data_IF_997589884878
#
_entry.id   IF_997589884878
#
_cell.length_a   1.000
_cell.length_b   1.000
_cell.length_c   1.000
_cell.angle_alpha   90.00
_cell.angle_beta   90.00
_cell.angle_gamma   90.00
#
_symmetry.space_group_name_H-M   'P 1'
#
loop_
_entity.id
_entity.type
_entity.pdbx_description
1 polymer ?
#
# COMPACT_ATOMS: atom_id res chain seq x y z
N UNK A 1 -13.58 4.09 -8.03
CA UNK A 1 -13.53 2.97 -7.11
C UNK A 1 -14.04 2.13 -8.52
N UNK A 2 -13.73 1.16 -9.36
CA UNK A 2 -14.18 0.20 -10.75
C UNK A 2 -14.67 -0.87 -9.92
N UNK A 3 -14.16 -1.50 -8.73
CA UNK A 3 -14.38 -2.88 -8.44
C UNK A 3 -14.55 -2.70 -6.64
N UNK A 4 -15.53 -2.73 -6.07
CA UNK A 4 -15.67 -2.56 -3.97
C UNK A 4 -16.26 -4.20 -4.18
N UNK A 5 -15.66 -4.69 -3.54
CA UNK A 5 -16.39 -5.74 -2.52
C UNK A 5 -16.53 -5.57 -1.39
N UNK A 6 -17.43 -6.01 -0.73
CA UNK A 6 -18.18 -6.02 0.48
C UNK A 6 -18.57 -6.88 0.94
N UNK A 7 -18.72 -7.46 2.29
CA UNK A 7 -19.16 -8.07 3.30
C UNK A 7 -19.02 -9.44 2.50
N UNK A 8 -17.72 -10.04 1.61
CA UNK A 8 -17.38 -11.38 1.23
C UNK A 8 -16.88 -11.69 1.99
N UNK A 9 -16.97 -13.15 1.85
CA UNK A 9 -16.29 -14.75 2.57
C UNK A 9 -15.75 -15.36 1.56
N UNK A 10 -14.86 -16.10 1.82
CA UNK A 10 -14.27 -17.20 1.22
C UNK A 10 -14.19 -17.29 -0.05
N UNK A 11 -13.76 -15.87 -0.62
CA UNK A 11 -13.93 -15.28 -2.12
C UNK A 11 -12.67 -15.30 -2.36
N UNK A 12 -12.97 -14.89 -4.13
CA UNK A 12 -11.73 -15.17 -4.38
C UNK A 12 -11.61 -13.94 -5.86
N UNK A 13 -10.91 -12.73 -6.20
CA UNK A 13 -10.41 -12.42 -7.50
C UNK A 13 -9.25 -12.36 -7.76
N UNK A 14 -9.31 -13.33 -8.95
CA UNK A 14 -8.08 -13.34 -10.23
C UNK A 14 -7.85 -13.28 -11.42
N UNK A 15 -6.41 -12.90 -11.73
CA UNK A 15 -6.16 -13.13 -13.35
C UNK A 15 -7.03 -11.59 -13.88
N UNK A 16 -6.62 -10.68 -13.53
CA UNK A 16 -7.33 -9.23 -13.85
C UNK A 16 -6.16 -8.07 -13.58
N UNK A 17 -6.35 -7.40 -15.26
CA UNK A 17 -5.84 -6.51 -15.35
C UNK A 17 -7.10 -5.34 -15.51
N UNK A 18 -6.16 -4.31 -14.75
CA UNK A 18 -6.70 -2.82 -14.84
C UNK A 18 -5.91 -2.03 -15.45
N UNK A 19 -6.53 -1.48 -16.34
CA UNK A 19 -5.70 0.08 -17.51
C UNK A 19 -6.53 1.18 -16.97
N UNK A 20 -5.58 1.92 -16.68
CA UNK A 20 -5.91 3.29 -16.91
C UNK A 20 -7.07 3.48 -15.66
N UNK A 21 -6.65 2.90 -14.68
CA UNK A 21 -7.85 3.16 -13.62
C UNK A 21 -7.45 3.91 -12.51
N UNK A 22 -8.00 4.91 -11.73
CA UNK A 22 -7.70 5.96 -10.78
C UNK A 22 -7.55 4.58 -9.60
N UNK A 23 -8.26 4.27 -8.64
CA UNK A 23 -8.89 2.81 -7.94
C UNK A 23 -8.86 1.45 -8.15
N UNK A 24 -8.23 0.60 -7.97
CA UNK A 24 -8.28 -0.64 -8.72
C UNK A 24 -9.31 -1.53 -7.69
N UNK A 25 -8.91 -2.32 -6.83
CA UNK A 25 -10.07 -2.82 -5.88
C UNK A 25 -10.02 -2.46 -4.79
N UNK A 26 -11.14 -2.63 -3.81
CA UNK A 26 -11.06 -2.80 -2.43
C UNK A 26 -11.86 -3.83 -1.57
N UNK A 27 -11.00 -4.59 -0.92
CA UNK A 27 -11.90 -5.80 -0.38
C UNK A 27 -12.75 -5.14 1.14
N UNK A 28 -13.84 -4.26 1.44
CA UNK A 28 -14.22 -3.80 2.47
C UNK A 28 -15.21 -4.71 3.27
N UNK A 29 -15.06 -4.79 4.48
CA UNK A 29 -15.75 -5.53 5.36
C UNK A 29 -15.78 -7.49 5.70
N UNK A 30 -14.65 -7.73 4.69
CA UNK A 30 -14.19 -8.65 4.08
C UNK A 30 -14.01 -10.26 4.69
N UNK A 31 -13.83 -11.24 4.78
CA UNK A 31 -13.34 -12.10 5.69
C UNK A 31 -12.74 -12.91 4.93
N UNK A 32 -11.22 -13.77 4.77
CA UNK A 32 -10.98 -15.11 3.85
C UNK A 32 -10.80 -14.91 2.39
N UNK A 33 -10.34 -13.17 1.94
CA UNK A 33 -10.33 -12.85 1.07
C UNK A 33 -9.15 -13.21 0.22
N UNK A 34 -9.11 -13.17 -1.33
CA UNK A 34 -7.95 -13.82 -1.63
C UNK A 34 -7.93 -13.14 -3.46
N UNK A 35 -6.85 -11.83 -3.34
CA UNK A 35 -6.67 -11.21 -4.47
C UNK A 35 -5.62 -11.95 -4.74
N UNK A 36 -5.72 -12.59 -6.03
CA UNK A 36 -4.35 -13.17 -6.93
C UNK A 36 -3.76 -12.80 -8.31
N UNK A 37 -2.95 -12.28 -8.69
CA UNK A 37 -2.36 -12.40 -10.41
C UNK A 37 -3.32 -11.08 -10.55
N UNK A 38 -2.94 -10.21 -10.45
CA UNK A 38 -4.01 -8.96 -11.02
C UNK A 38 -2.48 -7.86 -11.42
N UNK A 39 -2.65 -7.42 -13.02
CA UNK A 39 -1.85 -7.13 -13.53
C UNK A 39 -2.13 -5.32 -13.62
N UNK A 40 -1.84 -4.37 -13.32
CA UNK A 40 -2.06 -2.90 -13.38
C UNK A 40 -1.18 -2.29 -14.10
N UNK A 41 -1.69 -1.59 -15.47
CA UNK A 41 -1.46 -0.83 -16.34
C UNK A 41 -1.48 0.60 -16.67
N UNK A 42 -1.07 1.49 -17.96
CA UNK A 42 -0.92 2.59 -18.22
C UNK A 42 -1.01 3.21 -17.25
N UNK A 43 -1.97 4.76 -17.59
CA UNK A 43 -1.65 6.01 -16.43
C UNK A 43 -1.99 5.91 -15.10
N UNK A 44 -1.08 6.56 -14.56
CA UNK A 44 -0.81 6.44 -12.73
C UNK A 44 -1.83 6.78 -12.10
N UNK A 45 -2.83 5.73 -11.12
CA UNK A 45 -4.14 6.60 -10.38
C UNK A 45 -3.57 6.44 -8.97
N UNK A 46 -4.35 6.51 -8.01
CA UNK A 46 -4.78 6.46 -6.72
C UNK A 46 -4.27 5.39 -6.05
N UNK A 47 -4.81 4.44 -6.29
CA UNK A 47 -4.59 3.44 -5.43
C UNK A 47 -4.31 1.78 -5.84
N UNK A 48 -3.83 1.24 -5.38
CA UNK A 48 -3.88 -0.12 -6.27
C UNK A 48 -5.02 -1.26 -5.26
N UNK A 49 -4.03 -2.18 -4.55
CA UNK A 49 -5.30 -3.21 -4.64
C UNK A 49 -5.75 -2.73 -2.30
N UNK A 50 -6.26 -2.76 -1.97
CA UNK A 50 -6.68 -2.72 -0.85
C UNK A 50 -7.63 -3.34 0.03
N UNK A 51 -7.07 -4.05 1.55
CA UNK A 51 -8.11 -4.32 2.63
C UNK A 51 -8.58 -3.41 3.21
N UNK A 52 -9.72 -3.12 3.40
CA UNK A 52 -10.57 -2.41 4.57
C UNK A 52 -11.12 -3.09 5.42
N UNK A 53 -11.16 -2.80 6.60
CA UNK A 53 -11.95 -2.91 7.32
C UNK A 53 -11.57 -4.93 7.43
N UNK A 54 -11.14 -5.45 7.01
CA UNK A 54 -10.83 -6.89 6.34
C UNK A 54 -10.10 -7.77 6.84
N UNK A 55 -10.83 -9.43 7.24
CA UNK A 55 -9.64 -10.09 7.94
C UNK A 55 -9.42 -11.33 7.38
N UNK A 56 -8.10 -12.11 7.35
CA UNK A 56 -7.27 -12.67 7.11
C UNK A 56 -7.43 -12.80 5.85
N UNK A 57 -6.74 -11.89 5.14
CA UNK A 57 -7.07 -11.32 3.52
C UNK A 57 -5.73 -11.81 2.89
N UNK A 58 -5.53 -12.20 1.38
CA UNK A 58 -4.38 -12.36 0.44
C UNK A 58 -4.43 -11.75 -0.57
N UNK A 59 -3.65 -10.26 -0.76
CA UNK A 59 -3.09 -9.72 -1.59
C UNK A 59 -2.03 -10.12 -2.44
N UNK A 60 -1.76 -10.82 -3.30
CA UNK A 60 -0.60 -11.79 -3.89
C UNK A 60 -0.72 -11.60 -5.36
N UNK A 61 0.76 -11.30 -6.00
CA UNK A 61 1.27 -11.18 -7.41
C UNK A 61 0.79 -9.71 -7.58
N UNK A 62 0.67 -8.99 -7.42
CA UNK A 62 -0.12 -7.88 -8.06
C UNK A 62 1.51 -7.68 -8.78
N UNK A 63 1.06 -6.54 -9.48
CA UNK A 63 1.93 -6.29 -10.55
C UNK A 63 1.78 -4.67 -10.90
N UNK A 64 2.06 -3.99 -10.26
CA UNK A 64 1.90 -2.41 -10.77
C UNK A 64 2.50 -1.77 -11.91
N UNK A 65 2.30 -1.75 -12.77
CA UNK A 65 3.15 -0.89 -14.16
C UNK A 65 2.78 0.18 -14.67
N UNK A 66 1.75 0.84 -13.52
CA UNK A 66 1.77 2.57 -14.38
C UNK A 66 2.71 3.01 -13.93
N UNK A 67 2.55 4.51 -14.90
CA UNK A 67 3.39 5.04 -15.11
C UNK A 67 2.78 7.10 -15.75
N UNK A 68 3.45 7.70 -15.05
CA UNK A 68 3.36 9.10 -15.43
C UNK A 68 2.49 10.15 -14.43
N UNK A 69 1.67 10.76 -15.04
CA UNK A 69 1.03 11.84 -14.07
C UNK A 69 -0.42 11.30 -12.93
N UNK A 70 -0.29 11.66 -11.88
CA UNK A 70 -1.37 11.29 -11.62
C UNK A 70 -3.14 11.63 -11.97
N UNK A 71 -3.43 10.86 -12.58
CA UNK A 71 -4.86 11.24 -13.02
C UNK A 71 -5.95 11.82 -12.12
N UNK A 72 -5.61 11.73 -10.62
CA UNK A 72 -6.80 11.54 -9.86
C UNK A 72 -6.70 13.24 -8.88
N UNK A 73 -7.15 14.18 -9.05
CA UNK A 73 -6.61 15.36 -8.96
C UNK A 73 -7.09 15.82 -7.89
N UNK A 74 -8.46 15.59 -7.00
CA UNK A 74 -9.33 15.78 -5.96
C UNK A 74 -8.53 16.64 -4.93
N UNK A 75 -6.92 15.23 -4.69
CA UNK A 75 -6.83 15.55 -3.42
C UNK A 75 -5.62 15.85 -4.01
N UNK A 76 -5.03 15.70 -4.95
CA UNK A 76 -3.51 15.98 -5.31
C UNK A 76 -2.99 16.58 -6.29
N UNK A 77 -2.27 17.72 -5.74
CA UNK A 77 -2.02 18.40 -6.40
C UNK A 77 -0.45 18.01 -7.00
N UNK A 78 0.20 16.50 -7.10
CA UNK A 78 1.29 16.30 -7.33
C UNK A 78 2.00 15.85 -8.82
N UNK A 79 1.94 16.69 -9.39
CA UNK A 79 2.62 17.21 -10.94
C UNK A 79 3.72 16.44 -10.95
N UNK A 80 4.11 15.40 -10.42
CA UNK A 80 5.60 14.83 -10.61
C UNK A 80 4.95 13.63 -11.15
N UNK A 81 5.71 13.27 -12.31
CA UNK A 81 6.07 12.04 -13.31
C UNK A 81 6.40 10.86 -12.13
N UNK A 82 5.93 9.72 -12.60
CA UNK A 82 6.17 8.73 -11.46
C UNK A 82 5.82 7.29 -12.11
N UNK A 83 6.86 6.50 -11.29
CA UNK A 83 6.01 4.72 -11.85
C UNK A 83 5.17 4.35 -10.25
N UNK A 84 4.30 3.56 -10.51
CA UNK A 84 3.49 2.84 -10.08
C UNK A 84 1.98 4.20 -9.71
N UNK A 85 1.10 3.30 -8.57
CA UNK A 85 0.11 4.10 -8.44
C UNK A 85 0.44 5.15 -7.16
N UNK A 86 -0.18 6.00 -6.66
CA UNK A 86 0.08 7.28 -5.63
C UNK A 86 0.17 6.42 -4.50
N UNK A 87 -0.54 5.20 -4.35
CA UNK A 87 -0.47 4.34 -3.24
C UNK A 87 -0.27 2.65 -3.70
N UNK A 88 0.46 2.06 -3.41
CA UNK A 88 0.72 1.04 -3.54
C UNK A 88 -0.54 -0.19 -3.00
N UNK A 89 -0.16 -1.63 -2.64
CA UNK A 89 -1.34 -2.74 -2.06
C UNK A 89 -1.10 -1.94 -0.31
N UNK A 90 -2.13 -2.56 0.19
CA UNK A 90 -2.31 -2.01 1.71
C UNK A 90 -3.72 -2.48 2.34
N UNK A 91 -3.13 -1.78 2.97
CA UNK A 91 -4.59 -2.00 4.82
C UNK A 91 -5.10 -0.71 4.96
N UNK A 92 -6.44 -0.80 5.37
CA UNK A 92 -6.63 0.63 6.04
C UNK A 92 -8.32 0.06 6.74
N UNK A 93 -8.69 1.08 7.58
CA UNK A 93 -9.63 0.71 8.69
C UNK A 93 -9.52 -0.60 9.71
N UNK A 94 -9.61 -0.60 10.82
CA UNK A 94 -9.64 -1.90 11.43
C UNK A 94 -9.53 -3.79 11.06
N UNK A 95 -8.45 -3.58 10.02
CA UNK A 95 -8.32 -4.66 9.76
C UNK A 95 -7.54 -5.77 10.17
N UNK A 96 -7.32 -6.57 10.13
CA UNK A 96 -6.39 -7.69 10.81
C UNK A 96 -5.92 -8.63 10.35
N UNK A 97 -4.73 -8.98 10.08
CA UNK A 97 -4.62 -10.54 10.11
C UNK A 97 -4.21 -10.52 8.39
N UNK A 98 -3.90 -9.41 7.49
CA UNK A 98 -3.78 -9.51 6.13
C UNK A 98 -2.58 -9.80 5.67
N UNK A 99 -2.04 -10.38 4.04
CA UNK A 99 -1.05 -10.57 3.95
C UNK A 99 -1.08 -10.10 2.49
N UNK A 100 0.29 -8.56 2.28
CA UNK A 100 1.04 -8.68 1.13
C UNK A 100 2.05 -9.41 0.67
N UNK A 101 1.54 -10.45 -0.64
CA UNK A 101 2.69 -11.45 -0.64
C UNK A 101 3.07 -11.41 -2.03
N UNK A 102 4.55 -10.95 -2.36
CA UNK A 102 5.41 -11.17 -3.85
C UNK A 102 4.59 -9.69 -4.81
N UNK A 103 3.99 -9.02 -4.25
CA UNK A 103 3.47 -8.05 -5.19
C UNK A 103 4.85 -6.63 -5.35
N UNK A 104 4.69 -6.20 -6.48
CA UNK A 104 5.65 -5.34 -7.18
C UNK A 104 5.07 -3.99 -7.62
N UNK A 105 5.62 -2.81 -7.00
CA UNK A 105 5.11 -1.70 -6.99
C UNK A 105 5.79 -0.95 -7.99
N UNK A 106 6.02 0.50 -8.23
CA UNK A 106 7.02 1.83 -9.39
C UNK A 106 7.52 1.93 -7.89
N UNK A 107 8.70 2.33 -8.36
CA UNK A 107 10.10 3.11 -7.71
C UNK A 107 9.43 4.05 -6.93
N UNK A 108 8.42 5.09 -7.59
CA UNK A 108 8.04 6.36 -6.73
C UNK A 108 6.65 6.20 -5.88
N UNK A 109 6.57 4.83 -5.64
CA UNK A 109 5.05 4.13 -4.74
C UNK A 109 5.53 4.08 -3.24
N UNK A 110 4.55 3.81 -2.72
CA UNK A 110 4.93 3.02 -1.30
C UNK A 110 3.68 2.02 -0.87
N UNK A 111 4.00 1.10 0.02
CA UNK A 111 3.01 0.14 0.60
C UNK A 111 1.75 1.60 1.23
N UNK A 112 0.26 0.72 1.56
CA UNK A 112 -0.43 2.01 1.95
C UNK A 112 -0.53 1.10 3.81
N UNK A 113 -0.97 2.06 4.42
CA UNK A 113 -1.36 2.18 6.05
C UNK A 113 -2.01 2.76 5.74
N UNK A 114 -3.51 2.72 5.44
CA UNK A 114 -4.85 4.48 5.67
C UNK A 114 -5.26 4.28 6.95
N UNK A 115 -4.62 4.54 7.72
CA UNK A 115 -5.38 5.03 8.96
C UNK A 115 -6.26 3.83 10.09
N UNK A 116 -6.99 4.55 11.09
CA UNK A 116 -8.15 3.72 11.83
C UNK A 116 -7.74 2.08 11.85
N UNK A 117 -6.51 2.59 12.43
CA UNK A 117 -5.88 1.06 13.34
C UNK A 117 -6.03 -0.01 12.82
N UNK A 118 -5.70 -0.31 11.41
CA UNK A 118 -4.85 -1.92 11.07
C UNK A 118 -3.86 -2.17 11.92
N UNK A 119 -3.87 -3.28 11.86
CA UNK A 119 -2.79 -4.41 12.83
C UNK A 119 -2.57 -5.71 12.05
N UNK A 120 -1.52 -6.26 12.85
CA UNK A 120 -1.07 -7.76 12.34
C UNK A 120 -1.01 -8.07 10.98
N UNK A 121 -0.26 -6.94 9.69
CA UNK A 121 -0.29 -7.15 8.50
C UNK A 121 1.50 -7.25 7.86
N UNK A 122 1.62 -8.50 6.98
CA UNK A 122 2.72 -9.32 6.65
C UNK A 122 2.76 -8.34 5.18
N UNK A 123 3.94 -7.86 5.04
CA UNK A 123 4.50 -7.48 3.53
C UNK A 123 5.61 -8.72 3.36
N UNK A 124 5.23 -9.79 2.45
CA UNK A 124 6.54 -10.61 2.06
C UNK A 124 6.83 -10.91 1.22
N UNK A 125 8.09 -10.48 0.81
CA UNK A 125 8.71 -11.00 -0.47
C UNK A 125 8.49 -9.63 -1.79
N UNK A 126 7.92 -8.81 -1.16
CA UNK A 126 7.12 -7.18 -1.83
C UNK A 126 8.75 -6.48 -2.38
N UNK A 127 8.39 -6.24 -3.44
CA UNK A 127 9.30 -5.04 -4.43
C UNK A 127 8.38 -3.75 -4.87
N UNK A 128 9.15 -2.42 -4.45
CA UNK A 128 9.02 -1.32 -5.02
C UNK A 128 9.68 -0.16 -4.50
N UNK A 129 9.17 0.99 -4.25
CA UNK A 129 9.40 2.24 -3.87
C UNK A 129 9.17 2.40 -2.26
N UNK A 130 9.87 3.06 -1.83
CA UNK A 130 9.47 3.28 -0.06
C UNK A 130 9.52 4.97 0.10
N UNK A 131 8.68 5.50 -0.24
CA UNK A 131 8.11 7.05 -0.22
C UNK A 131 7.46 7.28 0.53
N UNK A 132 7.90 7.55 1.68
CA UNK A 132 7.03 8.08 3.21
C UNK A 132 5.69 8.87 2.71
N UNK A 133 5.08 9.94 1.57
CA UNK A 133 4.76 10.62 1.82
C UNK A 133 3.55 9.49 0.74
N UNK A 134 3.87 8.36 0.52
CA UNK A 134 2.99 7.60 -0.92
C UNK A 134 2.11 6.53 0.70
N UNK A 135 2.46 6.45 1.57
CA UNK A 135 2.22 5.43 2.88
C UNK A 135 0.24 5.79 2.73
N UNK A 136 0.25 6.87 2.27
CA UNK A 136 -1.09 7.38 3.14
C UNK A 136 -1.81 7.70 4.75
N UNK A 137 -3.00 7.74 4.78
CA UNK A 137 -3.34 8.45 6.16
C UNK A 137 -4.29 9.07 6.33
N UNK A 138 -4.67 9.53 7.18
CA UNK A 138 -6.05 10.53 7.44
C UNK A 138 -5.38 11.13 9.49
N UNK A 139 -5.16 11.95 9.24
CA UNK A 139 -4.81 12.95 10.52
C UNK A 139 -5.79 12.99 11.24
N UNK A 140 -7.20 12.74 10.91
CA UNK A 140 -8.46 12.38 11.47
C UNK A 140 -8.53 11.13 12.42
N UNK A 141 -7.63 10.01 12.04
CA UNK A 141 -8.48 8.94 12.20
C UNK A 141 -6.79 8.04 12.70
N UNK A 142 -6.39 8.59 13.09
CA UNK A 142 -4.74 8.03 13.37
C UNK A 142 -4.68 6.67 15.13
N UNK A 143 -3.68 6.23 14.56
CA UNK A 143 -2.63 5.86 14.21
C UNK A 143 -3.09 4.70 12.96
N UNK A 144 -2.27 5.21 11.81
CA UNK A 144 -1.59 4.27 10.00
C UNK A 144 -2.30 3.04 10.30
N UNK A 145 -1.09 2.32 11.25
CA UNK A 145 -1.22 1.22 11.77
C UNK A 145 -0.51 0.80 12.98
N UNK A 146 -0.94 -0.37 13.85
CA UNK A 146 -1.20 -0.77 15.33
C UNK A 146 0.24 -1.89 15.30
N UNK A 147 -0.31 -2.52 16.45
CA UNK A 147 1.13 -3.35 16.57
C UNK A 147 0.82 -4.90 15.39
N UNK A 148 2.05 -5.24 14.87
CA UNK A 148 2.16 -6.40 14.21
C UNK A 148 2.27 -6.37 12.64
N UNK A 149 2.82 -4.85 12.88
CA UNK A 149 3.46 -4.75 11.12
C UNK A 149 4.57 -5.29 10.73
N UNK A 150 4.87 -6.14 9.66
CA UNK A 150 5.99 -6.73 9.71
C UNK A 150 6.55 -6.60 8.12
N UNK A 151 7.29 -6.16 8.25
CA UNK A 151 8.30 -6.47 6.78
C UNK A 151 9.00 -7.72 6.41
N UNK A 152 9.18 -8.56 5.64
CA UNK A 152 10.05 -9.55 5.27
C UNK A 152 10.41 -9.69 3.68
N UNK A 153 11.83 -9.91 4.09
CA UNK A 153 12.30 -9.99 2.85
C UNK A 153 11.60 -8.85 1.66
N UNK A 154 12.06 -7.64 2.21
CA UNK A 154 11.60 -6.50 1.47
C UNK A 154 12.61 -5.71 0.42
N UNK A 155 12.75 -6.01 -1.39
CA UNK A 155 13.22 -5.36 -1.89
C UNK A 155 12.72 -3.50 -2.40
N UNK A 156 13.64 -2.94 -1.99
CA UNK A 156 13.44 -1.38 -2.02
C UNK A 156 13.85 -1.15 -3.31
N UNK A 157 13.15 -0.47 -3.84
CA UNK A 157 13.68 -0.25 -6.09
C UNK A 157 13.09 1.96 -5.54
N UNK A 158 13.39 2.48 -4.71
CA UNK A 158 13.17 3.75 -4.73
C UNK A 158 14.18 4.80 -5.54
N UNK A 159 14.16 5.18 -6.59
CA UNK A 159 14.95 6.13 -7.28
C UNK A 159 15.39 7.52 -6.66
N UNK A 160 14.78 7.92 -5.72
CA UNK A 160 14.83 9.62 -4.86
C UNK A 160 13.86 8.83 -3.55
N UNK A 161 14.82 7.97 -3.04
CA UNK A 161 14.49 8.44 -1.48
C UNK A 161 14.24 9.57 -1.13
N UNK A 162 13.16 9.93 -0.42
CA UNK A 162 12.90 11.05 0.40
C UNK A 162 14.36 11.53 1.25
N UNK A 163 14.31 12.73 1.03
CA UNK A 163 15.71 13.06 1.36
C UNK A 163 16.24 13.16 3.03
N UNK A 164 14.69 12.79 3.50
CA UNK A 164 14.70 13.04 4.86
C UNK A 164 14.86 11.35 5.61
N UNK A 165 15.01 10.71 6.91
CA UNK A 165 14.83 9.22 6.86
C UNK A 165 13.43 9.32 7.09
N UNK A 166 12.70 8.29 6.33
CA UNK A 166 11.83 7.73 6.74
C UNK A 166 11.05 7.20 8.48
N UNK A 167 10.52 8.05 8.74
CA UNK A 167 9.96 8.24 9.78
C UNK A 167 8.08 7.51 10.17
N UNK A 168 8.37 6.15 10.91
CA UNK A 168 7.46 5.26 11.78
C UNK A 168 6.51 6.23 11.98
N UNK A 169 6.95 7.29 13.42
CA UNK A 169 5.73 8.16 13.99
C UNK A 169 6.36 9.56 13.89
N UNK A 170 5.40 10.27 13.06
CA UNK A 170 5.46 11.90 13.04
C UNK A 170 5.18 12.37 14.11
N UNK A 171 5.68 13.42 14.72
CA UNK A 171 5.46 14.31 16.08
C UNK A 171 4.29 15.51 15.70
N UNK A 172 4.83 15.91 14.33
CA UNK A 172 4.03 17.06 13.63
C UNK A 172 2.70 16.30 13.40
N UNK A 173 1.96 17.65 13.12
CA UNK A 173 -0.10 17.34 12.60
C UNK A 173 -0.02 16.55 11.52
N UNK A 174 1.18 15.76 11.00
CA UNK A 174 1.04 15.20 10.03
C UNK A 174 0.56 13.65 10.07
N UNK A 175 -0.10 13.02 9.52
CA UNK A 175 -0.54 11.43 8.97
C UNK A 175 0.22 10.41 8.97
N UNK A 176 1.93 10.24 9.71
CA UNK A 176 2.79 9.31 9.28
C UNK A 176 2.90 9.09 10.64
N UNK A 177 1.77 8.36 11.31
CA UNK A 177 1.48 7.75 12.59
C UNK A 177 1.35 6.09 12.39
N UNK A 178 2.48 5.08 12.43
CA UNK A 178 2.54 3.68 12.39
C UNK A 178 3.12 3.35 13.66
N UNK A 179 2.88 2.40 14.36
CA UNK A 179 3.91 1.60 15.26
C UNK A 179 4.98 1.46 14.50
N UNK A 180 6.51 1.57 15.14
CA UNK A 180 7.69 0.76 14.62
C UNK A 180 7.53 -0.69 13.67
N UNK A 181 7.26 -1.07 12.63
CA UNK A 181 7.42 -2.31 12.15
C UNK A 181 8.43 -3.40 12.91
N UNK A 182 8.40 -4.83 12.70
CA UNK A 182 9.24 -5.53 12.57
C UNK A 182 9.82 -5.63 11.12
N UNK A 183 10.91 -5.37 10.75
CA UNK A 183 11.81 -5.54 9.45
C UNK A 183 12.62 -6.34 9.51
N UNK A 184 12.89 -7.37 8.58
CA UNK A 184 14.07 -8.71 8.06
C UNK A 184 14.13 -8.84 6.24
N UNK A 185 15.36 -8.96 6.18
CA UNK A 185 15.83 -8.60 5.36
C UNK A 185 15.40 -7.53 4.19
N UNK A 186 15.38 -6.36 4.74
CA UNK A 186 15.09 -4.96 4.07
C UNK A 186 16.27 -5.07 3.19
N UNK A 187 16.37 -4.71 1.82
CA UNK A 187 17.16 -4.80 1.31
C UNK A 187 17.19 -3.87 -0.46
N UNK A 188 18.18 -3.75 -1.20
CA UNK A 188 18.13 -3.13 -2.35
C UNK A 188 18.43 -1.44 -1.99
N UNK A 189 17.76 -0.50 -2.62
CA UNK A 189 18.30 1.48 -2.50
C UNK A 189 17.84 1.35 -0.77
N UNK A 190 19.05 1.96 -0.24
CA UNK A 190 19.09 2.28 0.99
C UNK A 190 18.07 3.26 1.57
N UNK A 191 17.29 3.29 2.69
CA UNK A 191 16.15 3.55 3.37
C UNK A 191 16.76 4.10 4.71
N UNK A 192 17.00 5.45 5.44
CA UNK A 192 17.46 5.33 6.93
C UNK A 192 15.79 5.09 7.33
N UNK A 193 15.44 4.30 8.12
CA UNK A 193 14.38 5.00 9.76
C UNK A 193 14.84 5.55 10.58
N UNK A 194 13.64 5.83 10.73
CA UNK A 194 14.13 6.95 12.31
C UNK A 194 12.10 6.80 13.01
N UNK A 195 12.48 6.76 14.19
CA UNK A 195 11.82 6.64 14.98
C UNK A 195 11.01 7.91 15.44
#
# INVERSE_FOLDING_TARGET
>A
KPINFVRLVNSWMRRVRFENISECATFQDCANVICYDVEITGNRGHSAVRMASSSRGLIANVYDNTWGYLTSDKYFSDQRTGLGQYHACGVSKPSIGNVIWNCTWGTDDCFESHATQPRATLFDGCKGGFMQLRMGGDISQLPNHLDDLTMWNFTCTATNPDELPFKWWENSNRWYKTLPPTIIGFHGTHVTFAD
#
